data_IF_585849237942
#
_entry.id   IF_585849237942
#
_cell.length_a   1.000
_cell.length_b   1.000
_cell.length_c   1.000
_cell.angle_alpha   90.00
_cell.angle_beta   90.00
_cell.angle_gamma   90.00
#
_symmetry.space_group_name_H-M   'P 1'
#
loop_
_entity.id
_entity.type
_entity.pdbx_description
1 polymer ?
#
# COMPACT_ATOMS: atom_id res chain seq x y z
N UNK A 1 16.81 -6.26 58.94
CA UNK A 1 16.38 -6.97 57.35
C UNK A 1 17.51 -6.54 56.33
N UNK A 2 18.36 -7.54 55.89
CA UNK A 2 19.13 -7.03 54.80
C UNK A 2 18.75 -7.29 53.48
N UNK A 3 18.59 -6.60 52.80
CA UNK A 3 18.23 -6.97 51.14
C UNK A 3 19.35 -7.62 50.69
N UNK A 4 18.91 -8.46 50.43
CA UNK A 4 19.76 -9.84 49.67
C UNK A 4 20.48 -9.56 48.45
N UNK A 5 21.72 -8.96 48.43
CA UNK A 5 22.07 -8.46 47.17
C UNK A 5 21.69 -10.49 45.80
N UNK A 6 20.87 -9.33 45.21
CA UNK A 6 20.59 -10.62 43.89
C UNK A 6 21.81 -10.50 43.27
N UNK A 7 22.98 -11.34 42.97
CA UNK A 7 24.06 -11.24 42.11
C UNK A 7 23.39 -11.71 40.94
N UNK A 8 23.70 -11.95 39.97
CA UNK A 8 23.41 -12.62 38.75
C UNK A 8 23.94 -13.95 38.87
N UNK A 9 23.33 -15.09 38.76
CA UNK A 9 23.85 -16.49 39.07
C UNK A 9 25.13 -16.73 38.01
N UNK A 10 25.95 -17.62 38.19
CA UNK A 10 27.24 -17.84 37.44
C UNK A 10 26.77 -19.00 36.34
N UNK A 11 27.20 -18.74 35.06
CA UNK A 11 26.85 -19.47 33.84
C UNK A 11 27.59 -20.75 34.23
N UNK A 12 26.74 -21.94 33.56
CA UNK A 12 27.86 -23.07 33.66
C UNK A 12 29.10 -22.92 33.54
N UNK A 13 29.72 -22.37 32.45
CA UNK A 13 31.15 -22.37 32.47
C UNK A 13 31.78 -21.51 33.62
N UNK A 14 31.19 -20.27 33.98
CA UNK A 14 31.50 -20.06 35.71
C UNK A 14 31.89 -20.87 36.74
N UNK A 15 30.43 -21.45 36.46
CA UNK A 15 30.67 -22.33 37.57
C UNK A 15 31.54 -23.35 37.74
N UNK A 16 32.01 -23.73 36.97
CA UNK A 16 33.21 -24.58 36.48
C UNK A 16 34.43 -24.48 36.78
N UNK A 17 34.39 -23.05 35.99
CA UNK A 17 35.87 -21.78 36.65
C UNK A 17 36.13 -21.94 38.00
N UNK A 18 35.10 -21.13 39.10
CA UNK A 18 34.98 -21.33 40.21
C UNK A 18 35.32 -22.54 41.06
N UNK A 19 34.97 -23.18 40.42
CA UNK A 19 35.04 -25.23 41.16
C UNK A 19 36.25 -25.36 41.00
N UNK A 20 36.83 -25.58 39.51
CA UNK A 20 38.41 -25.24 39.57
C UNK A 20 39.67 -24.80 40.07
N UNK A 21 39.31 -23.13 40.83
CA UNK A 21 39.78 -22.02 41.39
C UNK A 21 39.45 -23.00 42.91
N UNK A 22 38.35 -23.12 43.51
CA UNK A 22 38.22 -23.60 44.69
C UNK A 22 38.60 -25.05 45.14
N UNK A 23 39.02 -26.34 44.25
CA UNK A 23 39.43 -27.35 44.12
C UNK A 23 40.90 -27.13 43.66
N UNK A 24 41.66 -25.94 44.00
CA UNK A 24 42.97 -25.68 43.71
C UNK A 24 43.75 -26.28 42.04
N UNK A 25 42.44 -26.53 41.10
CA UNK A 25 43.53 -26.62 40.19
C UNK A 25 43.29 -25.63 39.01
N UNK A 26 43.19 -24.57 39.12
CA UNK A 26 43.86 -23.44 38.72
C UNK A 26 44.10 -22.63 40.09
N UNK A 27 45.31 -21.43 40.10
CA UNK A 27 45.42 -20.72 40.88
C UNK A 27 44.86 -19.02 40.42
N UNK A 28 45.16 -18.05 41.59
CA UNK A 28 44.31 -17.37 41.73
C UNK A 28 45.20 -16.07 40.59
N UNK A 29 45.91 -15.88 39.95
CA UNK A 29 46.55 -15.67 38.73
C UNK A 29 45.87 -16.05 37.40
N UNK A 30 45.79 -17.23 37.34
CA UNK A 30 45.27 -17.96 36.35
C UNK A 30 43.95 -17.79 36.27
N UNK A 31 43.63 -17.24 37.34
CA UNK A 31 41.74 -17.12 37.25
C UNK A 31 41.40 -15.86 36.67
N UNK A 32 42.83 -14.65 37.31
CA UNK A 32 42.83 -13.18 37.13
C UNK A 32 43.44 -13.16 35.50
N UNK A 33 44.14 -13.50 34.90
CA UNK A 33 44.23 -13.43 33.55
C UNK A 33 43.42 -14.02 32.73
N UNK A 34 42.44 -14.87 32.93
CA UNK A 34 41.58 -15.36 32.03
C UNK A 34 40.37 -14.12 32.37
N UNK A 35 39.74 -13.82 33.36
CA UNK A 35 39.15 -12.79 33.73
C UNK A 35 39.61 -11.58 32.70
N UNK A 36 41.16 -10.96 32.36
CA UNK A 36 41.57 -10.00 31.93
C UNK A 36 41.56 -10.21 30.62
N UNK A 37 41.95 -11.62 29.93
CA UNK A 37 41.79 -11.90 28.58
C UNK A 37 39.87 -11.89 28.19
N UNK A 38 38.95 -12.24 29.19
CA UNK A 38 38.29 -12.01 28.64
C UNK A 38 37.60 -10.22 28.22
N UNK A 39 37.91 -10.11 29.59
CA UNK A 39 37.47 -8.25 29.68
C UNK A 39 38.77 -7.61 28.29
N UNK A 40 39.38 -7.97 27.96
CA UNK A 40 40.33 -7.57 26.28
C UNK A 40 39.42 -7.84 25.56
N UNK A 41 39.19 -9.61 25.18
CA UNK A 41 38.28 -9.96 24.18
C UNK A 41 37.22 -9.13 23.51
N UNK A 42 36.42 -8.74 24.61
CA UNK A 42 35.06 -7.88 25.13
C UNK A 42 35.01 -6.65 24.32
N UNK A 43 36.86 -6.14 25.05
CA UNK A 43 36.68 -4.65 24.25
C UNK A 43 37.31 -4.29 22.78
N UNK A 44 37.87 -5.84 22.34
CA UNK A 44 38.51 -5.85 21.22
C UNK A 44 37.52 -5.88 20.47
N UNK A 45 36.40 -7.37 20.03
CA UNK A 45 35.37 -7.46 19.48
C UNK A 45 34.35 -6.51 19.71
N UNK A 46 34.10 -5.95 20.54
CA UNK A 46 33.50 -4.95 20.89
C UNK A 46 32.74 -3.67 20.32
N UNK A 47 34.04 -3.72 19.19
CA UNK A 47 33.63 -2.23 18.44
C UNK A 47 33.37 -2.91 17.19
N UNK A 48 34.02 -4.09 16.93
CA UNK A 48 33.15 -4.97 15.54
C UNK A 48 31.48 -5.01 15.43
N UNK A 49 30.83 -5.35 16.82
CA UNK A 49 29.57 -5.80 17.14
C UNK A 49 29.08 -4.11 17.21
N UNK A 50 29.47 -3.50 17.23
CA UNK A 50 28.84 -1.97 17.32
C UNK A 50 28.82 -1.23 15.92
N UNK A 51 30.19 -1.79 15.12
CA UNK A 51 29.88 -1.27 14.00
C UNK A 51 29.22 -1.90 13.31
N UNK A 52 28.91 -3.34 13.35
CA UNK A 52 27.79 -4.43 12.92
C UNK A 52 26.36 -3.75 13.06
N UNK A 53 26.37 -3.37 14.17
CA UNK A 53 25.01 -2.97 14.91
C UNK A 53 24.52 -1.53 13.93
N UNK A 54 25.26 -0.31 13.79
CA UNK A 54 25.00 0.24 13.48
C UNK A 54 24.91 0.70 11.87
N UNK A 55 25.46 -0.40 10.77
CA UNK A 55 25.05 -0.94 9.64
C UNK A 55 23.78 -1.36 9.57
N UNK A 56 23.56 -2.19 10.02
CA UNK A 56 21.97 -2.69 10.57
C UNK A 56 21.13 -1.46 10.41
N UNK A 57 21.24 -0.63 11.70
CA UNK A 57 20.58 0.81 11.58
C UNK A 57 20.38 1.58 10.37
N UNK A 58 21.56 1.66 9.57
CA UNK A 58 21.78 2.17 8.65
C UNK A 58 20.91 1.86 7.76
N UNK A 59 20.64 0.43 7.31
CA UNK A 59 20.09 -0.39 6.34
C UNK A 59 18.49 -0.60 6.90
N UNK A 60 18.29 -0.88 8.08
CA UNK A 60 16.64 -0.65 8.01
C UNK A 60 15.88 0.44 8.83
N UNK A 61 16.79 1.16 8.88
CA UNK A 61 16.13 2.42 9.69
C UNK A 61 15.95 2.34 11.25
N UNK A 62 15.48 2.87 11.87
CA UNK A 62 14.86 3.04 13.42
C UNK A 62 13.85 3.73 13.75
N UNK A 63 13.12 3.17 14.51
CA UNK A 63 11.54 3.64 15.12
C UNK A 63 10.58 3.44 14.50
N UNK A 64 9.06 4.07 14.78
CA UNK A 64 8.30 3.39 13.95
C UNK A 64 6.78 4.63 13.94
N UNK A 65 6.23 4.38 12.78
CA UNK A 65 5.27 5.54 12.52
C UNK A 65 5.66 6.89 11.69
N UNK A 66 5.71 8.30 12.43
CA UNK A 66 5.60 9.47 11.92
C UNK A 66 7.38 9.63 12.25
N UNK A 67 7.64 9.36 13.10
CA UNK A 67 9.29 9.56 13.57
C UNK A 67 10.14 8.40 13.11
N UNK A 68 9.70 7.38 12.11
CA UNK A 68 11.06 6.89 11.38
C UNK A 68 12.01 7.00 11.21
N UNK A 69 13.14 7.14 11.50
CA UNK A 69 14.18 7.17 10.95
C UNK A 69 14.34 6.30 9.38
N UNK A 70 14.53 7.00 8.22
CA UNK A 70 14.41 5.98 6.90
C UNK A 70 15.52 5.65 6.67
N UNK A 71 15.72 3.94 6.37
CA UNK A 71 17.08 3.28 6.19
C UNK A 71 17.11 3.35 4.52
N UNK A 72 18.14 3.03 4.44
CA UNK A 72 18.56 2.67 2.65
C UNK A 72 17.60 1.59 2.64
N UNK A 73 16.90 0.46 2.42
CA UNK A 73 16.07 -0.68 2.02
C UNK A 73 14.77 0.80 2.27
N UNK A 74 14.43 1.41 2.68
CA UNK A 74 12.85 1.81 2.70
C UNK A 74 13.33 3.09 1.63
N UNK A 75 14.43 3.65 1.57
CA UNK A 75 14.62 4.63 0.21
C UNK A 75 14.64 3.64 -1.34
N UNK A 76 15.35 2.85 -0.81
CA UNK A 76 15.03 1.74 -2.69
C UNK A 76 13.42 1.60 -2.56
N UNK A 77 12.80 0.82 -1.91
CA UNK A 77 11.37 0.64 -1.65
C UNK A 77 10.84 1.75 -1.94
N UNK A 78 10.73 3.22 -2.08
CA UNK A 78 10.07 4.55 -2.30
C UNK A 78 10.85 4.44 -3.95
N UNK A 79 12.63 4.11 -3.94
CA UNK A 79 12.43 4.10 -5.83
C UNK A 79 11.93 3.71 -6.90
N UNK A 80 11.52 2.09 -6.25
CA UNK A 80 11.01 1.48 -7.14
C UNK A 80 9.34 1.36 -6.85
N UNK A 81 8.56 2.26 -6.21
CA UNK A 81 7.46 2.72 -6.26
C UNK A 81 7.61 4.11 -7.54
N UNK A 82 8.50 4.71 -7.08
CA UNK A 82 8.34 5.68 -8.22
C UNK A 82 8.80 5.30 -9.45
N UNK A 83 9.75 4.58 -9.23
CA UNK A 83 9.87 3.91 -11.37
C UNK A 83 8.30 2.90 -11.72
N UNK A 84 7.77 2.10 -10.69
CA UNK A 84 6.61 1.83 -11.03
C UNK A 84 5.66 2.79 -11.79
N UNK A 85 5.53 3.84 -11.12
CA UNK A 85 4.44 4.87 -11.76
C UNK A 85 4.99 5.64 -12.65
N UNK A 86 6.08 5.63 -12.89
CA UNK A 86 6.66 6.07 -14.10
C UNK A 86 6.72 5.13 -14.93
N UNK A 87 6.73 4.11 -14.91
CA UNK A 87 6.40 2.99 -16.22
C UNK A 87 5.19 2.73 -16.49
N UNK A 88 4.10 2.64 -15.61
CA UNK A 88 2.29 2.87 -15.44
C UNK A 88 2.30 4.49 -16.55
N UNK A 89 2.45 5.53 -16.20
CA UNK A 89 2.40 6.54 -17.44
C UNK A 89 3.24 6.21 -18.65
N UNK A 90 4.22 6.22 -18.57
CA UNK A 90 4.77 5.90 -20.10
C UNK A 90 3.94 4.60 -20.78
N UNK A 91 3.65 3.99 -20.23
CA UNK A 91 2.39 2.50 -20.70
C UNK A 91 1.33 3.02 -21.41
N UNK A 92 0.32 4.30 -20.29
CA UNK A 92 -0.94 4.72 -20.57
C UNK A 92 -0.78 6.04 -21.83
N UNK A 93 0.53 6.80 -21.80
CA UNK A 93 0.79 7.46 -22.95
C UNK A 93 0.47 7.07 -24.42
N UNK A 94 1.74 5.61 -24.37
CA UNK A 94 1.92 4.72 -25.15
C UNK A 94 0.34 4.29 -25.90
N UNK A 95 -0.47 3.55 -24.85
CA UNK A 95 -1.85 3.22 -25.20
C UNK A 95 -2.48 3.82 -25.79
N UNK A 96 -3.07 5.57 -25.63
CA UNK A 96 -3.39 6.35 -25.65
C UNK A 96 -3.09 6.61 -27.31
N UNK A 97 -1.64 6.59 -27.70
CA UNK A 97 -1.31 6.98 -28.73
C UNK A 97 -1.41 6.06 -29.72
N UNK A 98 -1.34 4.37 -29.43
CA UNK A 98 -1.43 3.45 -30.12
C UNK A 98 -3.23 3.76 -30.67
N UNK A 99 -4.05 3.71 -29.37
CA UNK A 99 -5.20 4.01 -29.99
C UNK A 99 -5.55 5.11 -30.89
N UNK A 100 -5.15 6.02 -31.08
CA UNK A 100 -5.43 7.37 -31.60
C UNK A 100 -5.03 7.20 -33.27
N UNK A 101 -3.90 6.33 -33.28
CA UNK A 101 -3.16 5.95 -34.40
C UNK A 101 -4.01 5.28 -35.22
N UNK A 102 -4.45 3.51 -34.72
CA UNK A 102 -5.39 2.71 -34.84
C UNK A 102 -6.79 3.22 -35.52
N UNK A 103 -7.49 4.14 -34.57
CA UNK A 103 -8.65 5.09 -35.22
C UNK A 103 -8.81 5.30 -36.36
N UNK A 104 -7.40 6.46 -36.77
CA UNK A 104 -7.04 7.16 -37.30
C UNK A 104 -6.69 6.29 -39.21
N UNK A 105 -5.93 5.02 -38.66
CA UNK A 105 -5.68 3.57 -39.51
C UNK A 105 -7.37 3.11 -39.62
N UNK A 106 -8.35 2.92 -39.06
CA UNK A 106 -9.51 2.63 -39.27
C UNK A 106 -10.33 3.28 -39.42
N UNK A 107 -10.65 4.60 -39.12
CA UNK A 107 -11.37 5.28 -39.85
C UNK A 107 -10.93 5.51 -41.49
N UNK A 108 -9.70 5.61 -41.98
CA UNK A 108 -8.91 5.53 -42.86
C UNK A 108 -9.26 3.99 -43.74
N UNK A 109 -9.16 2.87 -43.35
CA UNK A 109 -9.45 1.73 -44.13
C UNK A 109 -10.61 1.19 -43.67
N UNK A 110 -11.18 1.09 -42.87
CA UNK A 110 -13.07 0.94 -42.81
C UNK A 110 -12.95 -1.12 -42.22
N UNK A 111 -11.93 -1.51 -41.50
CA UNK A 111 -11.71 -2.55 -41.24
C UNK A 111 -10.94 -2.66 -39.86
N UNK A 112 -11.95 -2.66 -38.76
CA UNK A 112 -11.78 -3.60 -37.25
C UNK A 112 -10.81 -4.30 -36.91
N UNK A 113 -9.93 -4.81 -37.73
CA UNK A 113 -8.74 -5.60 -37.13
C UNK A 113 -7.68 -5.10 -36.51
N UNK A 114 -7.87 -6.07 -35.52
CA UNK A 114 -6.01 -5.55 -34.67
C UNK A 114 -4.38 -5.70 -35.32
N UNK A 115 -3.81 -5.09 -34.84
CA UNK A 115 -2.73 -5.09 -35.37
C UNK A 115 -1.24 -5.75 -34.78
N UNK A 116 -0.94 -7.03 -35.63
CA UNK A 116 -0.26 -8.24 -35.35
C UNK A 116 0.95 -7.54 -35.64
N UNK A 117 1.82 -7.83 -34.09
CA UNK A 117 2.84 -7.49 -33.59
C UNK A 117 4.40 -8.12 -34.02
N UNK A 118 5.51 -7.99 -34.25
CA UNK A 118 6.31 -9.29 -34.57
C UNK A 118 6.37 -10.41 -33.95
N UNK A 119 6.15 -10.61 -32.53
CA UNK A 119 6.19 -11.51 -31.82
C UNK A 119 4.73 -12.27 -31.67
N UNK A 120 4.04 -11.77 -33.11
CA UNK A 120 2.79 -12.99 -33.20
C UNK A 120 1.63 -12.19 -32.44
N UNK A 121 1.84 -11.49 -31.52
CA UNK A 121 0.84 -11.15 -30.47
C UNK A 121 -0.18 -10.30 -31.28
N UNK A 122 -1.57 -9.98 -30.50
CA UNK A 122 -2.17 -9.49 -31.87
C UNK A 122 -2.70 -8.14 -30.83
N UNK A 123 -2.55 -6.83 -31.11
CA UNK A 123 -2.72 -5.92 -30.18
C UNK A 123 -4.66 -5.54 -31.41
N UNK A 124 -5.90 -5.35 -30.33
CA UNK A 124 -7.32 -4.33 -30.61
C UNK A 124 -7.55 -4.34 -29.90
N UNK A 125 -7.93 -3.24 -30.46
CA UNK A 125 -9.35 -2.27 -29.81
C UNK A 125 -10.38 -2.70 -29.21
N UNK A 126 -11.08 -2.76 -27.94
CA UNK A 126 -11.77 -3.03 -27.23
C UNK A 126 -12.46 -2.02 -27.51
N UNK A 127 -14.06 -1.65 -28.48
CA UNK A 127 -14.83 -0.99 -28.35
C UNK A 127 -15.68 -0.95 -26.96
N UNK A 128 -16.12 0.20 -26.03
CA UNK A 128 -16.93 -0.74 -25.33
C UNK A 128 -17.43 1.03 -24.90
N UNK A 129 -19.08 0.79 -24.38
CA UNK A 129 -20.32 1.60 -24.17
C UNK A 129 -20.18 2.13 -22.68
N UNK A 130 -20.05 3.78 -22.13
CA UNK A 130 -20.41 3.73 -20.52
C UNK A 130 -21.00 4.94 -20.50
N UNK A 131 -21.88 4.26 -19.68
CA UNK A 131 -23.07 5.34 -20.09
C UNK A 131 -22.34 6.82 -18.94
N UNK A 132 -22.31 8.11 -19.10
CA UNK A 132 -22.24 9.46 -18.29
C UNK A 132 -23.25 9.71 -17.81
N UNK A 133 -23.65 9.60 -16.28
CA UNK A 133 -24.45 9.75 -15.44
C UNK A 133 -24.47 11.24 -15.29
N UNK A 134 -25.82 12.11 -15.77
CA UNK A 134 -25.93 13.32 -15.61
C UNK A 134 -25.74 13.76 -13.40
N UNK A 135 -25.19 14.73 -13.06
CA UNK A 135 -24.73 15.32 -12.04
C UNK A 135 -26.30 15.64 -11.33
N UNK A 136 -26.01 14.65 -9.74
CA UNK A 136 -27.52 14.30 -8.82
C UNK A 136 -28.21 16.15 -8.72
N UNK A 137 -27.01 16.63 -8.51
CA UNK A 137 -27.64 18.43 -8.34
C UNK A 137 -28.23 19.31 -9.34
N UNK A 138 -28.11 18.95 -10.47
CA UNK A 138 -28.87 19.56 -11.70
C UNK A 138 -29.80 18.56 -12.16
N UNK A 139 -30.51 18.01 -11.55
CA UNK A 139 -31.62 17.26 -12.09
C UNK A 139 -32.57 17.55 -10.80
N UNK A 140 -33.89 17.54 -11.38
CA UNK A 140 -34.98 17.96 -10.61
C UNK A 140 -35.08 16.74 -9.25
N UNK A 141 -35.01 17.24 -8.34
CA UNK A 141 -35.70 16.49 -7.27
C UNK A 141 -36.27 15.36 -6.69
N UNK A 142 -37.34 15.75 -7.80
CA UNK A 142 -38.26 14.09 -7.95
C UNK A 142 -37.74 13.04 -8.38
N UNK A 143 -36.10 13.22 -9.16
CA UNK A 143 -35.63 12.20 -10.08
C UNK A 143 -34.64 11.87 -9.11
N UNK A 144 -34.51 12.70 -8.12
CA UNK A 144 -33.36 11.42 -7.01
C UNK A 144 -33.62 10.87 -6.08
N UNK A 145 -32.68 9.99 -5.87
CA UNK A 145 -32.83 9.03 -4.78
C UNK A 145 -31.53 9.26 -3.73
N UNK A 146 -32.26 9.49 -2.43
CA UNK A 146 -31.18 8.99 -1.36
C UNK A 146 -30.74 8.11 -1.09
N UNK A 147 -30.03 7.71 -0.70
CA UNK A 147 -29.10 6.68 0.04
C UNK A 147 -28.42 6.71 1.47
N UNK A 148 -29.55 6.31 1.97
CA UNK A 148 -29.10 5.77 3.76
C UNK A 148 -28.44 4.38 3.65
N UNK A 149 -27.64 4.40 4.87
CA UNK A 149 -26.98 3.24 5.29
C UNK A 149 -27.95 2.24 6.02
N UNK A 150 -28.73 1.42 5.64
CA UNK A 150 -28.56 0.59 4.59
C UNK A 150 -29.57 0.31 3.38
N UNK A 151 -30.42 1.58 3.08
CA UNK A 151 -31.22 1.62 2.59
C UNK A 151 -31.50 2.85 2.07
N UNK A 152 -32.22 3.14 0.82
CA UNK A 152 -32.48 4.22 -0.46
C UNK A 152 -34.28 4.70 -0.21
N UNK A 153 -34.06 5.73 -0.23
CA UNK A 153 -35.32 6.11 -0.72
C UNK A 153 -35.57 7.10 -2.04
N UNK A 154 -36.63 7.19 -2.67
CA UNK A 154 -36.76 8.40 -3.50
C UNK A 154 -37.51 9.15 -2.27
N UNK A 155 -37.33 10.33 -3.73
CA UNK A 155 -37.47 11.88 -3.01
C UNK A 155 -38.72 12.16 -2.38
N UNK A 156 -40.04 11.36 -3.07
CA UNK A 156 -41.49 11.08 -2.69
C UNK A 156 -41.72 10.51 -1.48
N UNK A 157 -40.42 9.34 -1.00
CA UNK A 157 -40.80 8.57 -0.20
C UNK A 157 -39.48 9.49 1.59
N UNK A 158 -38.82 9.72 0.60
CA UNK A 158 -38.32 10.66 1.61
C UNK A 158 -39.21 11.93 2.53
N UNK A 159 -39.60 12.65 1.29
CA UNK A 159 -40.60 14.24 1.48
C UNK A 159 -41.63 13.20 2.63
N UNK A 160 -41.95 12.72 2.45
CA UNK A 160 -42.92 11.85 3.19
C UNK A 160 -42.69 11.40 4.78
N UNK A 161 -41.56 11.47 4.95
CA UNK A 161 -41.00 11.47 6.23
C UNK A 161 -41.14 12.74 7.12
N UNK A 162 -41.55 12.24 8.72
CA UNK A 162 -41.26 13.33 9.75
C UNK A 162 -40.13 13.81 9.88
N UNK A 163 -40.33 15.18 10.12
CA UNK A 163 -39.22 16.50 10.27
C UNK A 163 -37.56 15.62 11.29
N UNK A 164 -38.27 15.11 12.63
CA UNK A 164 -37.64 14.42 13.79
C UNK A 164 -36.84 13.48 13.27
N UNK A 165 -37.35 12.52 11.90
CA UNK A 165 -36.28 11.25 10.92
C UNK A 165 -35.35 12.18 10.25
N UNK A 166 -36.04 12.99 9.43
CA UNK A 166 -34.97 13.76 8.08
C UNK A 166 -33.96 14.14 9.24
N UNK A 167 -34.12 14.65 10.70
CA UNK A 167 -32.81 15.39 11.34
C UNK A 167 -32.10 14.37 11.27
N UNK A 168 -32.32 12.81 11.90
CA UNK A 168 -31.49 11.62 12.33
C UNK A 168 -31.35 11.01 11.27
N UNK A 169 -31.39 10.94 9.94
CA UNK A 169 -31.45 10.28 8.63
C UNK A 169 -29.71 11.32 8.10
N UNK A 170 -28.78 10.65 7.87
CA UNK A 170 -27.53 11.33 7.18
C UNK A 170 -27.59 10.66 6.30
N UNK A 171 -27.58 11.53 5.38
CA UNK A 171 -27.98 11.19 3.44
C UNK A 171 -26.60 10.57 3.25
N UNK A 172 -25.88 9.72 2.66
CA UNK A 172 -24.35 9.33 2.30
C UNK A 172 -24.21 9.55 1.10
N UNK A 173 -25.15 9.67 0.23
CA UNK A 173 -25.02 9.68 -1.64
C UNK A 173 -26.27 10.07 -2.11
N UNK A 174 -26.21 11.18 -3.14
CA UNK A 174 -27.25 11.43 -3.72
C UNK A 174 -27.40 10.60 -5.42
N UNK A 175 -28.27 9.70 -6.03
CA UNK A 175 -27.82 9.40 -7.28
C UNK A 175 -29.43 9.77 -8.05
N UNK A 176 -29.37 9.60 -9.28
CA UNK A 176 -30.46 9.39 -10.04
C UNK A 176 -31.48 8.28 -10.27
N UNK A 177 -32.78 8.50 -10.49
CA UNK A 177 -33.58 7.21 -10.62
C UNK A 177 -33.82 7.48 -12.49
N UNK A 178 -32.68 6.28 -12.91
CA UNK A 178 -32.59 6.32 -14.09
C UNK A 178 -34.14 5.90 -14.80
N UNK A 179 -35.03 5.08 -14.25
CA UNK A 179 -36.11 5.01 -15.17
C UNK A 179 -37.19 6.63 -15.25
N UNK A 180 -37.99 7.06 -14.73
CA UNK A 180 -38.55 8.33 -14.36
C UNK A 180 -37.35 9.42 -15.32
N UNK A 181 -36.25 9.58 -14.92
CA UNK A 181 -35.26 10.41 -15.58
C UNK A 181 -35.49 10.29 -17.06
N UNK A 182 -35.13 8.86 -17.57
CA UNK A 182 -34.91 8.43 -18.93
C UNK A 182 -36.52 8.77 -20.05
N UNK A 183 -37.46 8.40 -19.42
CA UNK A 183 -38.33 8.89 -19.56
C UNK A 183 -39.03 10.12 -20.30
N UNK A 184 -38.57 11.05 -19.41
CA UNK A 184 -38.81 12.84 -19.74
C UNK A 184 -37.59 13.60 -20.51
N UNK A 185 -35.98 13.10 -20.03
CA UNK A 185 -35.09 13.95 -20.66
C UNK A 185 -34.06 12.76 -21.68
N UNK A 186 -34.48 11.50 -21.63
CA UNK A 186 -34.14 10.57 -22.89
C UNK A 186 -32.75 9.69 -22.37
N UNK A 187 -32.39 8.98 -22.93
CA UNK A 187 -31.28 8.27 -22.68
C UNK A 187 -30.16 8.50 -21.89
N UNK A 188 -29.04 8.05 -21.31
CA UNK A 188 -27.76 9.42 -20.52
C UNK A 188 -26.95 9.23 -21.88
N UNK A 189 -26.21 9.99 -21.56
CA UNK A 189 -25.03 10.11 -22.86
C UNK A 189 -24.14 9.18 -22.46
N UNK A 190 -23.65 8.72 -23.67
CA UNK A 190 -23.06 7.37 -23.88
C UNK A 190 -21.34 7.86 -24.39
N UNK A 191 -20.60 7.35 -23.58
CA UNK A 191 -19.08 7.91 -24.33
C UNK A 191 -18.72 6.40 -24.91
N UNK A 192 -18.01 6.36 -25.79
CA UNK A 192 -17.06 5.38 -26.21
C UNK A 192 -16.06 5.02 -25.93
N UNK A 193 -15.77 4.34 -25.21
CA UNK A 193 -14.52 4.22 -24.54
C UNK A 193 -13.61 2.81 -25.28
N UNK A 194 -12.60 3.64 -25.65
CA UNK A 194 -11.50 2.73 -26.43
C UNK A 194 -10.03 1.75 -25.69
N UNK A 195 -10.41 0.24 -25.13
CA UNK A 195 -9.40 -0.27 -24.48
C UNK A 195 -8.43 -1.15 -25.20
N UNK A 196 -7.06 -0.73 -25.16
CA UNK A 196 -5.85 -1.89 -25.98
C UNK A 196 -5.95 -2.89 -25.09
N UNK A 197 -6.71 -4.00 -26.42
CA UNK A 197 -6.25 -5.81 -25.58
C UNK A 197 -5.11 -6.45 -26.34
N UNK A 198 -4.63 -7.23 -25.58
CA UNK A 198 -3.27 -7.64 -26.06
C UNK A 198 -3.50 -9.34 -25.70
N UNK A 199 -3.60 -10.53 -27.52
CA UNK A 199 -3.83 -10.85 -27.30
C UNK A 199 -2.49 -12.26 -27.66
#
# INVERSE_FOLDING_TARGET
MSKELNLYPLSAAGKNIERAFLEDEIDEQTLKDTREMLVTEIEDEGEAIVQIYNKFINYLGQGTGENKIVGAIDKEIERLKNLKQFYIKGFERFSKNVVDVMRSCGIESGQSNGVQTESGRIIFLRKSTREIKPNPEDVPSEYQIYKFKPFQLSFEEYSQLPDNLKKKLQISEVSIDKNPFQEVFGDFEKEECYKLKIK
#
